data_IF_427843158206
#
_entry.id   IF_427843158206
#
_cell.length_a   1.000
_cell.length_b   1.000
_cell.length_c   1.000
_cell.angle_alpha   90.00
_cell.angle_beta   90.00
_cell.angle_gamma   90.00
#
_symmetry.space_group_name_H-M   'P 1'
#
loop_
_entity.id
_entity.type
_entity.pdbx_description
1 polymer ?
#
# COMPACT_ATOMS: atom_id res chain seq x y z
N UNK A 1 -18.95 -22.26 7.69
CA UNK A 1 -18.00 -21.95 8.27
C UNK A 1 -18.29 -20.47 7.82
N UNK A 2 -18.15 -19.38 8.64
CA UNK A 2 -17.60 -17.89 8.40
C UNK A 2 -16.33 -17.72 7.94
N UNK A 3 -16.22 -17.21 6.63
CA UNK A 3 -15.07 -16.71 6.54
C UNK A 3 -14.44 -15.93 7.19
N UNK A 4 -12.66 -16.14 7.56
CA UNK A 4 -12.35 -15.09 8.39
C UNK A 4 -12.45 -13.69 7.73
N UNK A 5 -12.92 -13.19 8.16
CA UNK A 5 -12.70 -11.79 7.83
C UNK A 5 -11.85 -10.71 7.63
N UNK A 6 -10.34 -11.02 6.95
CA UNK A 6 -9.44 -10.52 6.97
C UNK A 6 -9.39 -8.69 6.63
N UNK A 7 -9.37 -7.81 7.72
CA UNK A 7 -9.48 -6.70 6.96
C UNK A 7 -8.54 -6.13 6.63
N UNK A 8 -8.18 -5.12 5.54
CA UNK A 8 -7.42 -4.60 4.60
C UNK A 8 -6.65 -3.28 5.44
N UNK A 9 -5.34 -3.45 5.85
CA UNK A 9 -4.91 -2.77 6.82
C UNK A 9 -4.15 -1.50 5.57
N UNK A 10 -4.72 0.24 6.14
CA UNK A 10 -4.72 0.91 5.58
C UNK A 10 -3.53 1.81 6.57
N UNK A 11 -2.62 2.76 5.84
CA UNK A 11 -2.03 3.26 6.61
C UNK A 11 -2.21 5.07 6.15
N UNK A 12 -2.83 5.79 6.91
CA UNK A 12 -3.01 7.18 6.51
C UNK A 12 -2.24 8.07 6.96
N UNK A 13 -1.15 9.26 5.96
CA UNK A 13 -0.59 10.16 6.13
C UNK A 13 -1.12 11.77 6.14
N UNK A 14 -1.15 12.20 6.66
CA UNK A 14 -2.23 13.35 6.89
C UNK A 14 -1.96 14.09 8.13
N UNK A 15 -1.71 15.53 8.52
CA UNK A 15 -1.26 16.22 9.46
C UNK A 15 -2.86 16.75 9.75
N UNK A 16 -3.54 16.67 9.18
CA UNK A 16 -4.82 17.05 9.71
C UNK A 16 -5.96 15.95 10.43
N UNK A 17 -5.81 16.08 11.70
CA UNK A 17 -6.67 15.03 12.53
C UNK A 17 -7.96 14.61 12.07
N UNK A 18 -8.89 15.85 11.75
CA UNK A 18 -10.11 16.03 11.38
C UNK A 18 -10.11 15.11 10.23
N UNK A 19 -8.97 15.31 9.12
CA UNK A 19 -8.90 14.66 7.77
C UNK A 19 -9.41 13.27 8.47
N UNK A 20 -8.36 12.80 9.05
CA UNK A 20 -7.73 11.59 9.52
C UNK A 20 -8.76 10.52 10.17
N UNK A 21 -9.33 11.69 11.16
CA UNK A 21 -10.62 10.83 11.82
C UNK A 21 -11.94 10.36 10.52
N UNK A 22 -12.25 11.23 9.84
CA UNK A 22 -13.32 11.35 8.48
C UNK A 22 -12.75 10.38 7.74
N UNK A 23 -11.73 10.09 7.44
CA UNK A 23 -11.72 8.78 6.54
C UNK A 23 -11.42 7.72 7.57
N UNK A 24 -11.17 7.38 8.74
CA UNK A 24 -11.44 6.69 9.48
C UNK A 24 -12.47 5.78 9.94
N UNK A 25 -13.62 6.84 9.89
CA UNK A 25 -15.14 6.45 10.12
C UNK A 25 -15.53 6.20 8.53
N UNK A 26 -14.76 6.97 7.51
CA UNK A 26 -15.63 6.20 6.29
C UNK A 26 -14.97 4.91 5.79
N UNK A 27 -14.14 4.47 5.87
CA UNK A 27 -13.31 3.34 5.30
C UNK A 27 -13.37 2.06 6.55
N UNK A 28 -13.25 2.01 8.08
CA UNK A 28 -14.03 0.85 9.57
C UNK A 28 -14.71 0.44 8.57
N UNK A 29 -16.25 1.28 8.18
CA UNK A 29 -17.15 0.61 7.82
C UNK A 29 -17.20 -0.56 6.31
N UNK A 30 -16.25 -0.39 5.67
CA UNK A 30 -15.65 -1.09 4.32
C UNK A 30 -15.10 -2.13 4.47
N UNK A 31 -14.70 -2.70 6.01
CA UNK A 31 -13.46 -3.51 5.83
C UNK A 31 -12.33 -3.24 5.91
N UNK A 32 -11.69 -1.77 6.44
CA UNK A 32 -10.39 -1.26 6.56
C UNK A 32 -9.98 -1.42 7.98
N UNK A 33 -8.75 -1.90 7.99
CA UNK A 33 -8.57 -1.25 9.28
C UNK A 33 -7.45 -0.07 9.52
N UNK A 34 -7.75 0.63 9.77
CA UNK A 34 -7.33 2.40 9.37
C UNK A 34 -6.43 2.61 10.43
N UNK A 35 -5.18 2.85 10.16
CA UNK A 35 -3.66 3.34 10.95
C UNK A 35 -3.35 4.92 10.52
N UNK A 36 -3.35 5.75 11.28
CA UNK A 36 -2.75 6.86 11.09
C UNK A 36 -1.22 7.49 11.37
N UNK A 37 -0.68 8.52 10.57
CA UNK A 37 0.30 9.22 10.91
C UNK A 37 0.05 10.91 11.02
N UNK A 38 -0.23 11.74 12.22
CA UNK A 38 -0.65 13.18 11.75
C UNK A 38 0.85 13.69 12.30
N UNK A 39 1.71 13.36 12.83
CA UNK A 39 2.91 14.18 13.02
C UNK A 39 3.90 13.03 13.27
N UNK A 40 5.38 13.66 12.99
CA UNK A 40 6.59 13.45 13.75
C UNK A 40 7.57 12.24 13.95
N UNK A 41 6.23 11.00 13.50
CA UNK A 41 6.92 9.58 13.34
C UNK A 41 7.63 9.09 12.34
N UNK A 42 8.86 8.49 12.42
CA UNK A 42 9.31 7.85 11.48
C UNK A 42 8.55 6.74 10.48
N UNK A 43 8.56 7.39 9.10
CA UNK A 43 7.78 6.85 8.05
C UNK A 43 8.09 5.36 7.51
N UNK A 44 9.40 5.15 7.71
CA UNK A 44 9.98 3.73 7.46
C UNK A 44 9.57 2.94 8.81
N UNK A 45 9.64 3.03 9.84
CA UNK A 45 9.42 2.54 11.23
C UNK A 45 7.93 1.82 10.90
N UNK A 46 7.09 3.17 11.43
CA UNK A 46 5.50 3.05 11.01
C UNK A 46 5.51 1.44 9.98
N UNK A 47 5.40 2.00 8.62
CA UNK A 47 5.07 1.52 7.33
C UNK A 47 5.28 -0.18 7.99
N UNK A 48 6.89 -0.66 8.38
CA UNK A 48 7.56 -1.74 8.52
C UNK A 48 6.55 -2.32 9.70
N UNK A 49 6.24 -1.68 11.03
CA UNK A 49 5.66 -2.31 11.96
C UNK A 49 4.35 -2.72 11.97
N UNK A 50 3.32 -1.45 11.13
CA UNK A 50 2.23 -1.88 10.09
C UNK A 50 1.74 -2.99 9.32
N UNK A 51 2.92 -2.88 8.55
CA UNK A 51 3.12 -3.58 7.20
C UNK A 51 1.61 -3.48 6.35
N UNK A 52 1.30 -2.33 6.06
CA UNK A 52 -0.02 -2.09 5.57
C UNK A 52 -0.04 -2.45 4.11
N UNK A 53 -1.08 -2.67 3.44
CA UNK A 53 -1.82 -2.94 2.15
C UNK A 53 -1.81 -2.09 1.42
N UNK A 54 -2.11 -0.47 2.04
CA UNK A 54 -2.51 0.55 1.06
C UNK A 54 -1.59 1.99 2.00
N UNK A 55 -0.93 2.57 1.52
CA UNK A 55 -0.90 4.10 2.14
C UNK A 55 -1.64 5.06 1.56
N UNK A 56 -2.39 6.02 2.16
CA UNK A 56 -2.70 7.16 1.80
C UNK A 56 -2.09 8.23 2.19
N UNK A 57 -1.63 9.01 1.10
CA UNK A 57 -0.58 10.57 1.49
C UNK A 57 -1.42 11.52 1.40
N UNK A 58 -1.28 12.47 2.10
CA UNK A 58 -1.54 13.94 1.61
C UNK A 58 -0.08 14.99 1.42
N UNK A 59 -0.01 16.14 -0.04
CA UNK A 59 0.35 16.52 -0.02
C UNK A 59 0.82 17.69 0.49
N UNK A 60 0.06 17.96 1.02
CA UNK A 60 0.17 19.77 1.76
C UNK A 60 0.29 19.47 3.44
N UNK A 61 1.31 18.38 4.09
CA UNK A 61 1.43 18.64 5.34
C UNK A 61 2.71 19.85 5.93
N UNK A 62 2.25 20.68 7.06
CA UNK A 62 3.30 21.73 7.04
C UNK A 62 4.73 20.68 7.74
N UNK A 63 5.71 20.96 7.45
CA UNK A 63 6.93 20.36 7.63
C UNK A 63 7.30 18.96 7.10
N UNK A 64 6.51 18.52 6.40
CA UNK A 64 7.00 17.17 5.80
C UNK A 64 6.07 16.92 4.10
N UNK A 65 7.64 17.08 3.13
CA UNK A 65 6.35 17.05 1.89
C UNK A 65 6.21 15.65 1.26
N UNK A 66 5.45 15.45 0.80
CA UNK A 66 4.46 14.34 0.94
C UNK A 66 4.60 13.60 -0.36
N UNK A 67 5.66 14.48 -1.42
CA UNK A 67 6.56 13.60 -2.52
C UNK A 67 7.79 13.47 -1.98
N UNK A 68 8.19 13.35 -0.96
CA UNK A 68 9.86 12.75 -0.35
C UNK A 68 8.92 11.73 0.30
N UNK A 69 8.06 11.71 1.16
CA UNK A 69 7.19 10.67 1.62
C UNK A 69 6.94 9.25 0.90
N UNK A 70 6.43 9.80 -0.57
CA UNK A 70 6.44 8.40 -1.64
C UNK A 70 7.76 7.75 -1.78
N UNK A 71 8.82 8.91 -1.96
CA UNK A 71 10.41 8.44 -2.25
C UNK A 71 10.70 7.56 -1.24
N UNK A 72 10.49 7.88 -0.05
CA UNK A 72 11.39 7.59 1.19
C UNK A 72 10.58 5.93 1.42
N UNK A 73 8.93 5.55 1.34
CA UNK A 73 8.37 4.14 1.14
C UNK A 73 8.67 3.73 0.04
N UNK A 74 9.17 3.89 -0.84
CA UNK A 74 9.80 3.33 -2.23
C UNK A 74 11.00 2.90 -2.47
N UNK A 75 12.14 3.27 -1.22
CA UNK A 75 13.05 2.71 -1.15
C UNK A 75 13.22 1.40 -0.32
N UNK A 76 12.38 1.03 0.40
CA UNK A 76 12.27 0.16 0.64
C UNK A 76 10.67 -0.76 0.61
N UNK A 77 9.69 -0.46 0.26
CA UNK A 77 8.38 -1.09 -0.14
C UNK A 77 8.01 -0.56 -0.96
N UNK A 78 7.29 -2.18 -1.85
CA UNK A 78 6.17 -1.76 -3.16
C UNK A 78 4.50 -1.80 -2.98
N UNK A 79 4.49 -1.15 -1.65
CA UNK A 79 2.98 -1.09 -0.90
C UNK A 79 2.54 -0.36 -1.52
N UNK A 80 1.26 -0.37 -2.40
CA UNK A 80 0.13 0.65 -2.66
C UNK A 80 0.30 2.19 -2.16
N UNK A 81 0.98 3.01 -3.34
CA UNK A 81 0.25 4.35 -2.64
C UNK A 81 -0.68 5.35 -3.02
N UNK A 82 -1.89 5.86 -3.07
CA UNK A 82 -2.60 6.52 -3.23
C UNK A 82 -2.32 8.08 -2.76
N UNK A 83 -2.52 9.10 -3.69
CA UNK A 83 -1.97 10.50 -3.03
C UNK A 83 -3.64 11.26 -2.83
N UNK A 84 -4.17 11.80 -2.09
CA UNK A 84 -5.28 12.34 -1.85
C UNK A 84 -5.21 13.62 -1.46
N UNK A 85 -5.24 14.38 -2.39
CA UNK A 85 -4.33 16.06 -2.37
C UNK A 85 -5.89 17.09 -2.45
N UNK A 86 -5.40 18.42 -1.83
CA UNK A 86 -6.65 19.15 -2.38
C UNK A 86 -5.95 20.30 -3.97
N UNK A 87 -4.42 19.83 -4.27
CA UNK A 87 -3.88 20.47 -5.32
C UNK A 87 -4.00 20.34 -6.52
N UNK A 88 -4.63 20.95 -7.47
CA UNK A 88 -5.41 20.62 -8.61
C UNK A 88 -4.65 21.61 -9.61
N UNK A 89 -3.74 21.17 -10.42
CA UNK A 89 -2.71 21.89 -10.84
C UNK A 89 -2.14 20.85 -11.93
N UNK A 90 -2.09 21.19 -13.54
CA UNK A 90 -1.53 20.20 -14.25
C UNK A 90 -0.47 19.70 -14.28
N UNK A 91 -0.04 18.50 -14.59
CA UNK A 91 1.11 17.69 -14.17
C UNK A 91 1.00 17.36 -12.48
N UNK A 92 0.27 17.30 -11.97
CA UNK A 92 0.39 17.16 -10.46
C UNK A 92 0.20 15.36 -10.53
N UNK A 93 -0.27 14.60 -11.37
CA UNK A 93 -0.69 13.59 -12.06
C UNK A 93 0.52 12.51 -12.19
N UNK A 94 1.68 12.84 -13.27
CA UNK A 94 2.47 12.99 -13.84
C UNK A 94 3.62 12.73 -12.66
N UNK A 95 4.18 13.95 -11.68
CA UNK A 95 4.62 13.92 -11.19
C UNK A 95 4.83 13.25 -9.76
N UNK A 96 3.39 12.68 -9.35
CA UNK A 96 2.82 11.67 -8.41
C UNK A 96 3.54 10.58 -9.00
N UNK A 97 3.14 10.28 -10.06
CA UNK A 97 3.44 8.93 -10.54
C UNK A 97 4.99 8.75 -10.36
N UNK A 98 5.91 9.40 -11.16
CA UNK A 98 7.35 9.85 -11.26
C UNK A 98 7.79 9.66 -9.47
N UNK A 99 7.31 10.33 -8.55
CA UNK A 99 7.86 9.82 -7.15
C UNK A 99 7.26 8.73 -6.27
N UNK A 100 6.77 8.26 -7.42
CA UNK A 100 6.41 6.40 -7.16
C UNK A 100 4.73 6.28 -6.73
N UNK A 101 3.92 7.31 -6.76
CA UNK A 101 2.65 6.92 -6.49
C UNK A 101 1.96 6.07 -7.46
N UNK A 102 0.63 5.36 -7.05
CA UNK A 102 -0.24 4.68 -7.96
C UNK A 102 -1.31 4.54 -8.46
N UNK A 103 -1.28 5.81 -7.82
CA UNK A 103 -3.06 6.76 -8.34
C UNK A 103 -2.75 8.14 -7.45
N UNK A 104 -3.77 9.43 -7.81
CA UNK A 104 -3.59 10.30 -7.47
C UNK A 104 -4.77 10.80 -7.53
N UNK A 105 -6.09 11.37 -6.57
CA UNK A 105 -7.08 11.66 -6.38
C UNK A 105 -7.49 13.27 -5.85
N UNK A 106 -8.30 13.69 -6.12
CA UNK A 106 -8.57 15.35 -5.59
C UNK A 106 -9.24 15.04 -4.28
N UNK A 107 -9.35 15.97 -3.55
CA UNK A 107 -10.32 15.85 -2.49
C UNK A 107 -11.27 17.76 -3.36
N UNK A 108 -12.14 17.13 -2.62
CA UNK A 108 -13.30 16.13 -2.15
C UNK A 108 -13.41 14.84 -3.68
N UNK A 109 -13.38 13.61 -2.39
CA UNK A 109 -13.60 12.28 -3.06
C UNK A 109 -15.10 12.06 -2.71
N UNK A 110 -16.05 11.58 -3.78
CA UNK A 110 -16.96 10.65 -3.03
C UNK A 110 -15.92 9.52 -2.54
N UNK A 111 -16.72 8.73 -1.19
CA UNK A 111 -16.31 8.07 -0.64
C UNK A 111 -16.17 6.04 -1.26
N UNK A 112 -17.78 6.10 -2.38
CA UNK A 112 -17.56 4.68 -3.10
C UNK A 112 -16.27 4.84 -4.26
N UNK A 113 -15.72 6.05 -4.90
CA UNK A 113 -14.77 6.49 -5.72
C UNK A 113 -13.28 5.86 -4.63
N UNK A 114 -13.47 6.36 -3.40
CA UNK A 114 -11.98 5.92 -2.90
C UNK A 114 -12.02 4.39 -2.37
N UNK A 115 -12.83 4.03 -2.18
CA UNK A 115 -13.06 2.69 -1.61
C UNK A 115 -12.88 2.07 -2.69
N UNK A 116 -13.17 1.92 -3.90
CA UNK A 116 -13.17 1.44 -5.04
C UNK A 116 -11.68 1.42 -5.45
N UNK A 117 -11.36 2.34 -5.57
CA UNK A 117 -9.42 3.09 -5.85
C UNK A 117 -8.87 1.94 -5.27
N UNK A 118 -8.89 2.09 -3.58
CA UNK A 118 -8.29 1.75 -2.77
C UNK A 118 -8.42 -0.02 -2.53
N UNK A 119 -9.39 -0.88 -3.31
CA UNK A 119 -9.46 -1.48 -3.84
C UNK A 119 -9.11 -2.08 -4.60
N UNK A 120 -8.77 -1.34 -5.81
CA UNK A 120 -8.10 -2.16 -7.01
C UNK A 120 -6.92 -2.36 -6.95
N UNK A 121 -6.00 -1.15 -5.99
CA UNK A 121 -5.04 -1.27 -5.96
C UNK A 121 -4.25 -2.35 -5.40
N UNK A 122 -5.01 -2.52 -4.26
CA UNK A 122 -4.87 -3.85 -3.02
C UNK A 122 -4.76 -4.96 -3.98
N UNK A 123 -5.89 -5.28 -4.48
CA UNK A 123 -6.06 -6.45 -5.37
C UNK A 123 -4.95 -6.70 -6.51
N UNK A 124 -4.63 -5.74 -7.05
CA UNK A 124 -3.13 -5.75 -8.12
C UNK A 124 -1.93 -5.98 -6.85
N UNK A 125 -1.79 -5.46 -5.79
CA UNK A 125 -0.86 -5.97 -5.12
C UNK A 125 -0.66 -7.01 -4.61
N UNK A 126 -1.93 -7.81 -4.18
CA UNK A 126 -2.16 -8.86 -3.73
C UNK A 126 -1.88 -10.21 -4.82
N UNK A 127 -2.59 -10.23 -5.96
CA UNK A 127 -1.89 -10.48 -7.35
C UNK A 127 -0.52 -10.59 -7.97
N UNK A 128 0.28 -9.72 -7.55
CA UNK A 128 1.45 -9.94 -7.64
C UNK A 128 2.90 -10.05 -6.67
N UNK A 129 2.08 -10.26 -5.48
CA UNK A 129 2.81 -10.78 -4.31
C UNK A 129 2.34 -12.27 -4.30
N UNK A 130 1.41 -12.82 -4.63
CA UNK A 130 1.00 -13.98 -5.02
C UNK A 130 1.85 -14.66 -6.25
N UNK A 131 1.88 -14.02 -7.33
CA UNK A 131 2.56 -14.60 -8.39
C UNK A 131 4.03 -14.75 -8.25
N UNK A 132 4.98 -13.82 -7.69
CA UNK A 132 5.90 -13.82 -7.29
C UNK A 132 6.71 -14.61 -6.21
N UNK A 133 5.52 -15.03 -5.22
CA UNK A 133 5.59 -16.07 -4.27
C UNK A 133 5.69 -17.94 -5.12
N UNK A 134 4.44 -17.77 -5.85
CA UNK A 134 4.32 -19.27 -6.98
C UNK A 134 5.47 -19.23 -7.67
N UNK A 135 6.09 -17.90 -8.42
CA UNK A 135 7.63 -18.35 -9.10
C UNK A 135 8.63 -18.66 -8.78
N UNK A 136 8.85 -18.54 -7.31
CA UNK A 136 9.67 -18.89 -5.94
C UNK A 136 9.67 -20.24 -5.89
N UNK A 137 8.35 -20.69 -5.73
CA UNK A 137 8.34 -21.94 -5.22
C UNK A 137 8.88 -22.88 -6.56
N UNK A 138 8.39 -22.49 -7.89
CA UNK A 138 8.58 -23.11 -9.03
C UNK A 138 10.31 -23.29 -9.39
N UNK A 139 10.89 -22.16 -9.20
CA UNK A 139 12.78 -22.47 -9.09
C UNK A 139 13.19 -22.68 -8.01
N UNK A 140 12.47 -23.02 -7.08
CA UNK A 140 13.32 -23.58 -6.18
C UNK A 140 12.85 -25.04 -5.84
N UNK A 141 11.63 -25.68 -5.85
CA UNK A 141 11.35 -26.94 -5.62
C UNK A 141 11.90 -27.69 -7.22
N UNK A 142 12.04 -27.29 -8.00
CA UNK A 142 12.94 -27.47 -9.39
C UNK A 142 14.25 -28.22 -8.74
N UNK A 143 14.90 -27.50 -7.86
CA UNK A 143 16.70 -27.45 -7.14
C UNK A 143 15.90 -28.85 -6.34
N UNK A 144 14.89 -29.59 -5.67
CA UNK A 144 15.32 -30.32 -4.75
C UNK A 144 14.77 -31.23 -5.68
N UNK A 145 13.94 -31.39 -6.50
CA UNK A 145 13.90 -32.78 -7.04
C UNK A 145 14.73 -33.75 -8.29
N UNK A 146 15.67 -32.55 -8.35
CA UNK A 146 17.36 -32.93 -9.07
C UNK A 146 18.13 -33.81 -7.91
N UNK A 147 18.19 -33.14 -6.75
CA UNK A 147 18.75 -34.08 -5.65
C UNK A 147 18.42 -35.05 -5.13
N UNK A 148 17.12 -35.53 -5.55
CA UNK A 148 16.24 -36.30 -4.68
C UNK A 148 16.73 -37.89 -6.10
N UNK A 149 16.39 -37.30 -7.19
CA UNK A 149 16.63 -37.95 -8.39
C UNK A 149 18.03 -38.93 -8.48
N UNK A 150 19.38 -37.92 -7.96
CA UNK A 150 20.13 -38.29 -8.30
C UNK A 150 20.36 -39.76 -6.70
N UNK A 151 19.97 -39.21 -5.80
CA UNK A 151 19.75 -40.14 -4.36
C UNK A 151 19.36 -41.58 -4.85
N UNK A 152 18.19 -41.55 -5.95
CA UNK A 152 17.66 -42.47 -6.24
C UNK A 152 18.37 -43.07 -7.78
N UNK A 153 19.48 -42.70 -8.24
CA UNK A 153 20.20 -43.36 -9.41
C UNK A 153 21.30 -44.25 -9.10
N UNK A 154 21.65 -43.85 -7.73
CA UNK A 154 22.97 -44.46 -7.38
C UNK A 154 22.38 -45.63 -6.45
N UNK A 155 21.39 -46.49 -5.62
CA UNK A 155 20.97 -47.79 -5.36
C UNK A 155 20.57 -48.84 -6.48
#
# INVERSE_FOLDING_TARGET
MSAINVSTKVLIIDDDYAMTDLLKMVLEPQNFEVHTINSGSSIAEVVREIDPEIVIIDLLMPGKDGWQVCREIRRFSQVPILILSVVDKPGMVEHALDAGADEYLLKPVPTYVLTARLNTLVRRARAEKMAAVSDRWKKNGCKHQIEIAHIWAMN
#
